data_IF_021550959670
#
_entry.id   IF_021550959670
#
_cell.length_a   1.000
_cell.length_b   1.000
_cell.length_c   1.000
_cell.angle_alpha   90.00
_cell.angle_beta   90.00
_cell.angle_gamma   90.00
#
_symmetry.space_group_name_H-M   'P 1'
#
loop_
_entity.id
_entity.type
_entity.pdbx_description
1 polymer ?
#
# COMPACT_ATOMS: atom_id res chain seq x y z
N UNK A 1 23.46 -10.99 -31.68
CA UNK A 1 22.68 -10.98 -30.61
C UNK A 1 23.41 -11.63 -29.44
N UNK A 2 24.10 -12.29 -29.43
CA UNK A 2 25.24 -12.92 -28.24
C UNK A 2 26.17 -11.55 -27.82
N UNK A 3 26.57 -10.64 -28.47
CA UNK A 3 27.09 -9.13 -27.60
C UNK A 3 26.17 -8.48 -26.70
N UNK A 4 25.30 -8.39 -27.19
CA UNK A 4 24.10 -8.06 -25.90
C UNK A 4 23.98 -8.71 -24.45
N UNK A 5 24.04 -10.18 -24.88
CA UNK A 5 23.58 -11.18 -23.64
C UNK A 5 25.04 -11.35 -22.94
N UNK A 6 26.49 -11.02 -23.87
CA UNK A 6 27.51 -10.86 -22.87
C UNK A 6 27.75 -9.64 -22.31
N UNK A 7 27.08 -8.27 -22.43
CA UNK A 7 27.36 -6.89 -22.28
C UNK A 7 25.98 -7.48 -20.80
N UNK A 8 25.16 -7.70 -21.13
CA UNK A 8 24.28 -8.36 -19.56
C UNK A 8 25.25 -8.96 -18.81
N UNK A 9 25.62 -9.85 -18.73
CA UNK A 9 26.25 -10.55 -17.91
C UNK A 9 27.68 -10.33 -17.37
N UNK A 10 28.36 -9.04 -18.49
CA UNK A 10 29.96 -8.98 -17.82
C UNK A 10 29.25 -7.63 -16.92
N UNK A 11 28.35 -6.70 -17.28
CA UNK A 11 27.99 -5.26 -16.34
C UNK A 11 27.12 -6.18 -15.39
N UNK A 12 26.77 -7.33 -15.43
CA UNK A 12 25.32 -7.32 -14.36
C UNK A 12 24.34 -6.25 -14.45
N UNK A 13 23.81 -6.22 -15.76
CA UNK A 13 22.58 -5.18 -15.64
C UNK A 13 21.76 -6.20 -16.25
N UNK A 14 20.30 -6.05 -16.64
CA UNK A 14 19.47 -6.42 -16.88
C UNK A 14 18.89 -5.88 -18.31
N UNK A 15 19.25 -4.73 -19.13
CA UNK A 15 19.02 -4.47 -19.88
C UNK A 15 20.13 -3.76 -21.25
N UNK A 16 19.98 -3.72 -22.27
CA UNK A 16 20.87 -3.02 -22.96
C UNK A 16 20.21 -2.20 -24.02
N UNK A 17 20.62 -0.55 -24.51
CA UNK A 17 20.30 0.18 -25.58
C UNK A 17 20.90 -0.66 -26.89
N UNK A 18 20.51 -0.11 -27.88
CA UNK A 18 20.68 -0.53 -29.30
C UNK A 18 21.15 0.73 -30.07
N UNK A 19 22.25 0.97 -30.25
CA UNK A 19 22.46 2.43 -30.77
C UNK A 19 22.65 2.11 -32.34
N UNK A 20 22.57 3.41 -33.16
CA UNK A 20 23.18 3.13 -34.28
C UNK A 20 23.38 4.40 -34.74
N UNK A 21 25.07 5.05 -35.33
CA UNK A 21 25.75 5.92 -35.54
C UNK A 21 25.03 7.02 -34.01
N UNK A 22 25.24 6.86 -32.94
CA UNK A 22 25.22 7.21 -32.10
C UNK A 22 23.79 7.21 -31.14
N UNK A 23 22.77 6.97 -32.11
CA UNK A 23 21.36 7.69 -31.95
C UNK A 23 20.79 6.08 -31.29
N UNK A 24 19.86 6.16 -30.36
CA UNK A 24 19.18 5.34 -29.97
C UNK A 24 18.00 4.80 -30.75
N UNK A 25 18.13 3.22 -30.98
CA UNK A 25 16.84 2.65 -32.09
C UNK A 25 16.47 1.30 -31.79
N UNK A 26 16.95 0.81 -30.31
CA UNK A 26 15.86 0.10 -29.58
C UNK A 26 16.47 -0.59 -28.66
N UNK A 27 15.98 -1.53 -27.97
CA UNK A 27 16.56 -1.85 -26.20
C UNK A 27 16.50 -3.36 -26.30
N UNK A 28 17.04 -4.26 -25.71
CA UNK A 28 16.88 -5.60 -24.97
C UNK A 28 16.91 -5.35 -24.01
N UNK A 29 15.80 -6.44 -23.07
CA UNK A 29 16.10 -7.19 -22.09
C UNK A 29 16.54 -8.62 -21.99
N UNK A 30 17.02 -9.10 -20.91
CA UNK A 30 17.14 -10.70 -20.37
C UNK A 30 16.03 -11.27 -21.09
N UNK A 31 15.01 -10.89 -20.66
CA UNK A 31 13.46 -11.38 -21.13
C UNK A 31 13.60 -11.63 -22.17
N UNK A 32 13.76 -10.42 -23.53
CA UNK A 32 13.55 -10.51 -24.76
C UNK A 32 14.60 -11.53 -25.51
N UNK A 33 15.85 -11.48 -25.04
CA UNK A 33 16.32 -12.48 -25.79
C UNK A 33 16.23 -13.68 -25.02
N UNK A 34 15.70 -13.91 -23.99
CA UNK A 34 14.85 -15.46 -23.65
C UNK A 34 13.68 -15.57 -24.51
N UNK A 35 12.55 -14.91 -24.75
CA UNK A 35 11.68 -15.04 -25.25
C UNK A 35 11.31 -15.29 -26.48
N UNK A 36 12.08 -14.07 -26.80
CA UNK A 36 11.90 -13.77 -28.78
C UNK A 36 12.79 -14.29 -29.46
N UNK A 37 14.23 -14.76 -28.73
CA UNK A 37 15.53 -15.77 -29.53
C UNK A 37 15.20 -17.26 -29.40
N UNK A 38 15.77 -17.70 -27.52
CA UNK A 38 15.67 -18.73 -27.06
C UNK A 38 13.95 -19.74 -27.48
N UNK A 39 13.09 -18.96 -26.81
CA UNK A 39 12.16 -19.33 -26.66
C UNK A 39 11.17 -19.47 -28.50
N UNK A 40 11.46 -18.72 -29.34
CA UNK A 40 11.46 -19.34 -30.73
C UNK A 40 12.28 -20.45 -31.66
N UNK A 41 13.54 -20.85 -30.74
CA UNK A 41 14.30 -21.38 -31.11
C UNK A 41 15.63 -21.24 -32.30
N UNK A 42 15.69 -19.75 -32.40
CA UNK A 42 16.44 -18.85 -33.08
C UNK A 42 18.00 -19.08 -32.80
N UNK A 43 18.82 -19.22 -33.54
CA UNK A 43 20.52 -19.72 -33.05
C UNK A 43 20.85 -18.39 -32.49
N UNK A 44 21.50 -18.06 -31.96
CA UNK A 44 22.03 -16.93 -31.36
C UNK A 44 23.24 -16.18 -31.76
N UNK A 45 23.76 -16.80 -32.69
CA UNK A 45 24.94 -17.06 -33.14
C UNK A 45 25.04 -16.21 -34.80
N UNK A 46 23.41 -16.37 -35.29
CA UNK A 46 22.81 -15.70 -36.71
C UNK A 46 22.20 -14.64 -36.22
N UNK A 47 21.56 -14.93 -35.31
CA UNK A 47 20.71 -13.90 -34.93
C UNK A 47 21.19 -12.08 -34.72
N UNK A 48 20.63 -11.52 -35.86
CA UNK A 48 20.33 -10.15 -35.53
C UNK A 48 19.96 -9.59 -34.22
N UNK A 49 20.87 -8.24 -33.45
CA UNK A 49 19.92 -7.69 -32.41
C UNK A 49 18.61 -7.08 -32.95
N UNK A 50 18.47 -6.71 -34.21
CA UNK A 50 17.72 -6.22 -34.43
C UNK A 50 16.24 -6.35 -34.53
N UNK A 51 16.55 -8.02 -34.80
CA UNK A 51 15.33 -8.91 -34.74
C UNK A 51 14.61 -9.36 -33.63
N UNK A 52 15.19 -9.05 -32.31
CA UNK A 52 14.76 -9.24 -31.27
C UNK A 52 14.42 -8.58 -30.51
N UNK A 53 15.24 -7.14 -30.57
CA UNK A 53 15.36 -5.27 -29.73
C UNK A 53 13.93 -5.22 -29.95
N UNK A 54 13.44 -4.47 -28.68
CA UNK A 54 12.00 -3.33 -29.22
C UNK A 54 12.78 -2.33 -29.86
N UNK A 55 12.17 -2.14 -31.02
CA UNK A 55 12.18 -0.61 -31.75
C UNK A 55 11.56 0.57 -30.98
N UNK A 56 12.80 1.28 -31.14
CA UNK A 56 12.09 2.85 -30.39
C UNK A 56 11.43 2.45 -28.96
N UNK A 57 12.68 3.08 -27.84
CA UNK A 57 11.82 2.24 -27.05
C UNK A 57 11.19 3.35 -26.25
N UNK A 58 10.04 3.38 -25.00
CA UNK A 58 10.13 4.60 -24.03
C UNK A 58 11.37 5.46 -23.63
N UNK A 59 11.48 6.95 -23.66
CA UNK A 59 12.47 7.43 -22.94
C UNK A 59 12.02 8.91 -22.41
N UNK A 60 13.03 8.86 -21.50
CA UNK A 60 12.80 10.00 -20.62
C UNK A 60 14.02 11.01 -20.90
N UNK A 61 13.91 12.33 -20.64
CA UNK A 61 15.05 13.86 -20.75
C UNK A 61 15.34 13.68 -19.06
N UNK A 62 16.91 13.74 -18.65
CA UNK A 62 17.40 13.61 -17.63
C UNK A 62 16.54 15.07 -16.98
N UNK A 63 16.16 15.53 -17.17
CA UNK A 63 15.27 16.66 -16.81
C UNK A 63 13.92 16.53 -16.23
N UNK A 64 13.58 15.61 -16.29
CA UNK A 64 12.05 14.55 -15.82
C UNK A 64 12.30 14.10 -14.94
N UNK A 65 11.48 13.91 -14.34
CA UNK A 65 10.82 14.28 -12.74
C UNK A 65 10.60 12.43 -12.17
N UNK A 66 11.12 11.77 -11.12
CA UNK A 66 10.75 10.53 -10.80
C UNK A 66 8.88 9.88 -10.83
N UNK A 67 8.54 11.06 -10.33
CA UNK A 67 6.99 11.17 -10.98
C UNK A 67 6.92 10.25 -12.55
N UNK A 68 7.41 11.46 -13.08
CA UNK A 68 7.03 11.03 -14.18
C UNK A 68 7.35 9.88 -15.08
N UNK A 69 8.50 9.22 -14.08
CA UNK A 69 9.38 7.64 -14.29
C UNK A 69 8.56 7.06 -13.79
N UNK A 70 7.63 6.79 -12.84
CA UNK A 70 6.91 5.89 -12.40
C UNK A 70 5.41 5.77 -13.39
N UNK A 71 4.96 7.37 -13.49
CA UNK A 71 4.05 7.29 -14.40
C UNK A 71 4.14 6.36 -15.89
N UNK A 72 5.49 6.90 -16.56
CA UNK A 72 5.57 6.11 -17.98
C UNK A 72 5.92 4.57 -17.67
N UNK A 73 6.71 4.24 -16.43
CA UNK A 73 6.66 2.57 -16.19
C UNK A 73 5.53 2.05 -15.86
N UNK A 74 4.36 2.86 -15.48
CA UNK A 74 3.03 1.47 -15.04
C UNK A 74 2.07 2.03 -16.38
N UNK A 75 2.17 3.12 -17.01
CA UNK A 75 1.74 3.30 -18.44
C UNK A 75 1.97 1.79 -19.71
N UNK A 76 3.30 2.29 -19.46
CA UNK A 76 4.02 1.37 -21.12
C UNK A 76 4.36 0.24 -20.43
N UNK A 77 4.35 0.11 -19.09
CA UNK A 77 4.52 -1.51 -18.37
C UNK A 77 5.83 -1.58 -18.64
N UNK A 78 6.75 -0.69 -18.31
CA UNK A 78 8.30 -1.03 -18.16
C UNK A 78 9.22 -0.64 -17.34
N UNK A 79 10.40 -1.71 -16.87
CA UNK A 79 10.41 -1.14 -15.47
C UNK A 79 12.38 -0.57 -15.63
N UNK A 80 12.38 -0.33 -17.20
CA UNK A 80 13.49 0.45 -17.22
C UNK A 80 13.44 1.44 -18.50
N UNK A 81 13.99 2.71 -18.31
CA UNK A 81 13.65 3.62 -19.52
C UNK A 81 14.87 4.41 -19.49
N UNK A 82 15.30 4.36 -20.79
CA UNK A 82 16.62 5.12 -21.16
C UNK A 82 16.55 6.67 -20.70
N UNK A 83 17.51 7.43 -20.19
CA UNK A 83 17.63 8.90 -20.55
C UNK A 83 18.15 9.25 -21.98
N UNK A 84 17.66 10.24 -22.13
CA UNK A 84 18.11 10.53 -23.51
C UNK A 84 18.01 12.40 -23.48
N UNK A 85 18.99 12.26 -23.80
CA UNK A 85 19.46 14.10 -24.16
C UNK A 85 19.82 14.72 -25.46
N UNK A 86 19.73 15.53 -26.06
CA UNK A 86 20.04 15.60 -27.42
C UNK A 86 19.89 14.88 -28.64
N UNK A 87 19.17 13.66 -28.50
CA UNK A 87 19.17 12.54 -29.28
C UNK A 87 20.11 11.08 -28.63
N UNK A 88 21.19 11.37 -27.73
CA UNK A 88 21.91 10.84 -27.17
C UNK A 88 21.64 10.12 -25.68
N UNK A 89 21.92 8.77 -25.86
CA UNK A 89 21.36 8.44 -24.48
C UNK A 89 22.71 8.32 -23.78
N UNK A 90 22.47 9.06 -22.17
CA UNK A 90 23.09 9.83 -21.44
C UNK A 90 23.12 8.88 -19.99
N UNK A 91 21.87 8.04 -19.88
CA UNK A 91 21.51 6.85 -18.93
C UNK A 91 20.46 6.24 -19.13
N UNK A 92 20.21 5.57 -17.68
CA UNK A 92 18.96 4.52 -17.59
C UNK A 92 18.18 4.72 -15.80
N UNK A 93 16.66 4.73 -16.29
CA UNK A 93 16.39 4.94 -15.03
C UNK A 93 15.80 3.61 -14.62
N UNK A 94 15.71 2.67 -13.41
CA UNK A 94 15.37 1.60 -13.61
C UNK A 94 14.57 1.55 -12.10
N UNK A 95 13.49 0.52 -12.31
CA UNK A 95 12.10 0.17 -10.82
C UNK A 95 13.25 -0.12 -9.82
N UNK A 96 14.39 -0.76 -9.83
CA UNK A 96 15.33 -1.22 -8.84
C UNK A 96 16.00 0.48 -8.01
N UNK A 97 16.69 0.59 -9.12
CA UNK A 97 17.30 2.53 -8.57
C UNK A 97 16.09 3.33 -7.93
N UNK A 98 14.57 3.23 -8.02
CA UNK A 98 13.54 4.15 -7.88
C UNK A 98 13.39 3.39 -6.42
N UNK A 99 13.48 2.14 -5.94
CA UNK A 99 13.08 1.46 -4.75
C UNK A 99 14.39 1.59 -4.24
N UNK A 100 15.42 1.57 -4.12
CA UNK A 100 16.87 1.79 -3.67
C UNK A 100 16.99 3.20 -2.59
N UNK A 101 16.55 4.38 -3.53
CA UNK A 101 16.42 5.47 -3.60
C UNK A 101 15.78 5.96 -2.46
N UNK A 102 14.68 5.39 -2.23
CA UNK A 102 13.06 5.78 -1.54
C UNK A 102 12.04 6.90 -2.33
N UNK A 103 12.42 6.52 -4.14
CA UNK A 103 12.11 7.95 -4.78
C UNK A 103 10.68 7.98 -4.72
N UNK A 104 9.79 7.30 -4.36
CA UNK A 104 8.34 7.21 -3.95
C UNK A 104 7.90 5.86 -2.77
N UNK A 105 6.43 6.32 -2.59
CA UNK A 105 6.12 5.48 -1.71
C UNK A 105 6.00 4.08 -2.10
N UNK A 106 5.48 2.66 -1.45
CA UNK A 106 6.54 1.19 -1.99
C UNK A 106 4.91 1.07 -2.89
N UNK A 107 3.63 1.68 -2.33
CA UNK A 107 2.71 1.24 -3.27
C UNK A 107 2.75 1.56 -4.40
N UNK A 108 2.74 2.62 -5.15
CA UNK A 108 3.19 3.60 -6.62
C UNK A 108 4.36 2.63 -7.35
N UNK A 109 5.29 2.38 -6.39
CA UNK A 109 6.40 0.91 -6.93
C UNK A 109 5.58 -0.34 -7.43
N UNK A 110 4.93 -0.73 -6.15
CA UNK A 110 3.87 -2.25 -6.23
C UNK A 110 3.16 -2.13 -7.29
N UNK A 111 2.78 -0.99 -7.79
CA UNK A 111 1.68 -0.76 -8.95
C UNK A 111 2.25 -0.82 -9.98
N UNK A 112 3.35 -0.67 -10.18
CA UNK A 112 4.46 -0.99 -11.69
C UNK A 112 4.62 -2.55 -11.97
N UNK A 113 4.75 -3.19 -10.64
CA UNK A 113 5.10 -4.32 -10.60
C UNK A 113 3.92 -5.16 -10.77
N UNK A 114 2.14 -4.59 -10.31
CA UNK A 114 1.23 -5.10 -10.56
C UNK A 114 1.20 -5.21 -12.51
N UNK A 115 1.08 -3.96 -12.96
CA UNK A 115 0.39 -3.82 -14.05
C UNK A 115 1.37 -4.96 -15.32
N UNK A 116 2.45 -5.61 -14.92
CA UNK A 116 3.21 -6.35 -15.33
C UNK A 116 2.68 -7.69 -15.43
N UNK A 117 2.58 -8.44 -14.33
CA UNK A 117 2.13 -9.59 -14.07
C UNK A 117 1.61 -10.20 -15.25
N UNK A 118 0.55 -9.57 -15.38
CA UNK A 118 -0.89 -9.63 -16.44
C UNK A 118 -1.56 -11.13 -15.92
N UNK A 119 -2.17 -11.95 -16.61
CA UNK A 119 -3.08 -13.54 -16.26
C UNK A 119 -1.73 -14.04 -16.97
N UNK A 120 -0.74 -13.81 -17.12
CA UNK A 120 0.71 -14.96 -17.87
C UNK A 120 1.61 -14.86 -17.02
N UNK A 121 1.75 -15.09 -15.42
CA UNK A 121 2.99 -15.15 -15.03
C UNK A 121 3.49 -16.85 -14.70
N UNK A 122 4.61 -16.79 -13.72
CA UNK A 122 4.87 -18.47 -13.64
C UNK A 122 3.11 -18.76 -12.30
N UNK A 123 2.95 -20.25 -12.19
CA UNK A 123 2.12 -20.63 -11.35
C UNK A 123 2.21 -19.66 -10.28
N UNK A 124 1.15 -19.21 -9.55
CA UNK A 124 1.34 -18.22 -8.95
C UNK A 124 2.43 -18.65 -7.71
N UNK A 125 3.23 -17.92 -7.43
CA UNK A 125 4.07 -18.11 -6.96
C UNK A 125 3.91 -18.52 -5.34
N UNK A 126 4.42 -19.50 -4.14
CA UNK A 126 4.03 -19.61 -3.03
C UNK A 126 4.87 -18.16 -2.02
N UNK A 127 4.66 -17.31 -2.64
CA UNK A 127 4.97 -15.92 -1.81
C UNK A 127 3.87 -15.72 -1.49
N UNK A 128 2.84 -16.26 -0.97
CA UNK A 128 2.84 -17.44 -0.58
C UNK A 128 0.92 -17.56 0.13
N UNK A 129 0.46 -19.05 -0.75
CA UNK A 129 -1.39 -19.08 0.00
C UNK A 129 -1.31 -18.83 1.29
N UNK A 130 -0.27 -18.49 2.25
CA UNK A 130 -0.16 -18.48 3.79
C UNK A 130 -0.65 -16.64 3.82
N UNK A 131 0.13 -15.98 2.92
CA UNK A 131 -0.02 -14.59 2.87
C UNK A 131 -1.33 -14.18 2.54
N UNK A 132 -1.60 -14.87 1.30
CA UNK A 132 -3.10 -14.22 0.68
C UNK A 132 -3.79 -14.57 1.88
N UNK A 133 -4.03 -15.93 2.44
CA UNK A 133 -4.96 -16.31 3.74
C UNK A 133 -4.56 -15.59 4.87
N UNK A 134 -3.43 -14.97 5.13
CA UNK A 134 -3.32 -13.83 5.89
C UNK A 134 -4.04 -13.07 6.05
N UNK A 135 -3.92 -12.46 4.93
CA UNK A 135 -4.46 -11.19 4.10
C UNK A 135 -5.81 -11.29 3.72
N UNK A 136 -6.73 -12.47 3.42
CA UNK A 136 -8.10 -12.94 3.57
C UNK A 136 -8.44 -13.45 5.35
N UNK A 137 -7.67 -13.75 5.77
CA UNK A 137 -8.13 -13.46 7.19
C UNK A 137 -8.04 -12.52 7.71
N UNK A 138 -7.19 -11.66 7.90
CA UNK A 138 -7.40 -9.95 8.41
C UNK A 138 -8.33 -9.41 8.07
N UNK A 139 -8.68 -9.63 6.78
CA UNK A 139 -9.90 -8.81 5.83
C UNK A 139 -11.32 -9.60 6.65
N UNK A 140 -11.35 -10.98 6.49
CA UNK A 140 -12.96 -11.16 7.33
C UNK A 140 -12.65 -10.53 8.75
N UNK A 141 -11.59 -10.34 9.46
CA UNK A 141 -11.64 -10.38 10.96
C UNK A 141 -11.81 -9.00 11.05
N UNK A 142 -11.28 -7.71 9.50
CA UNK A 142 -11.66 -6.28 10.01
C UNK A 142 -13.61 -6.25 9.91
N UNK A 143 -13.34 -7.20 8.76
CA UNK A 143 -15.00 -7.25 8.14
C UNK A 143 -16.07 -7.61 9.27
N UNK A 144 -16.00 -8.47 9.94
CA UNK A 144 -16.53 -9.03 10.92
C UNK A 144 -16.06 -7.81 12.17
N UNK A 145 -16.13 -7.09 12.51
CA UNK A 145 -15.37 -5.81 13.53
C UNK A 145 -16.51 -4.82 12.86
N UNK A 146 -16.49 -4.62 11.09
CA UNK A 146 -17.28 -3.12 10.60
C UNK A 146 -18.72 -4.00 10.87
N UNK A 147 -19.16 -4.61 10.45
CA UNK A 147 -20.45 -5.73 10.27
C UNK A 147 -21.13 -5.53 12.15
N UNK A 148 -20.23 -5.71 13.37
CA UNK A 148 -20.75 -5.45 15.05
C UNK A 148 -21.11 -4.17 14.85
N UNK A 149 -20.04 -3.54 14.76
CA UNK A 149 -20.41 -1.99 14.37
C UNK A 149 -21.46 -1.05 13.60
N UNK A 150 -21.66 -2.08 12.57
CA UNK A 150 -22.29 -1.27 11.82
C UNK A 150 -24.23 -1.91 12.30
N UNK A 151 -24.50 -2.99 12.84
CA UNK A 151 -25.77 -3.48 13.94
C UNK A 151 -25.59 -2.96 14.90
N UNK A 152 -24.79 -2.43 15.54
CA UNK A 152 -24.42 -1.76 17.24
C UNK A 152 -24.97 -0.80 17.24
N UNK A 153 -24.29 -0.29 16.09
CA UNK A 153 -24.44 1.16 15.92
C UNK A 153 -25.50 1.90 15.25
N UNK A 154 -26.33 0.87 14.58
CA UNK A 154 -27.47 0.77 13.74
C UNK A 154 -27.02 2.21 12.20
N UNK A 155 -25.97 1.74 12.19
CA UNK A 155 -25.62 2.70 10.84
C UNK A 155 -26.59 1.70 9.75
N UNK A 156 -26.30 2.78 8.20
CA UNK A 156 -27.15 2.59 7.23
C UNK A 156 -26.24 1.57 6.41
N UNK A 157 -24.84 1.57 6.02
CA UNK A 157 -24.12 1.30 5.32
C UNK A 157 -22.59 0.96 5.70
N UNK A 158 -22.00 0.39 4.96
CA UNK A 158 -20.66 -0.34 5.78
C UNK A 158 -19.53 0.89 5.93
N UNK A 159 -19.95 1.65 4.99
CA UNK A 159 -18.60 2.64 5.16
C UNK A 159 -18.29 3.41 5.70
N UNK A 160 -20.04 3.74 6.25
CA UNK A 160 -20.40 4.96 7.10
C UNK A 160 -19.57 3.90 9.30
N UNK A 161 -20.39 2.47 9.00
CA UNK A 161 -19.72 1.38 10.17
C UNK A 161 -17.79 1.59 9.79
N UNK A 162 -17.55 1.92 8.98
CA UNK A 162 -15.39 1.76 8.40
C UNK A 162 -15.94 3.10 8.88
N UNK A 163 -16.09 4.28 8.46
CA UNK A 163 -15.83 5.66 8.84
C UNK A 163 -16.03 5.97 10.40
N UNK A 164 -17.12 5.24 11.18
CA UNK A 164 -17.26 5.62 12.56
C UNK A 164 -16.58 4.46 13.60
N UNK A 165 -16.34 3.23 12.88
CA UNK A 165 -14.69 2.69 13.59
C UNK A 165 -13.58 3.42 13.86
N UNK A 166 -12.97 4.19 12.41
CA UNK A 166 -11.83 4.73 12.29
C UNK A 166 -12.05 5.66 13.43
N UNK A 167 -12.38 6.93 13.14
CA UNK A 167 -12.60 8.14 13.89
C UNK A 167 -12.68 7.97 15.91
N UNK A 168 -13.18 6.09 16.39
CA UNK A 168 -13.39 6.32 17.32
C UNK A 168 -12.01 5.25 17.82
N UNK A 169 -11.46 4.91 17.08
CA UNK A 169 -10.52 4.05 16.95
C UNK A 169 -9.49 4.79 17.04
N UNK A 170 -9.08 5.92 16.16
CA UNK A 170 -8.08 6.65 16.25
C UNK A 170 -8.51 8.20 17.32
N UNK A 171 -9.57 8.15 17.97
CA UNK A 171 -9.30 9.32 18.99
C UNK A 171 -9.32 8.46 20.49
N UNK A 172 -9.55 7.16 20.20
CA UNK A 172 -9.15 6.22 21.81
C UNK A 172 -7.48 6.32 21.90
N UNK A 173 -6.65 5.81 20.67
CA UNK A 173 -5.38 5.74 20.38
C UNK A 173 -4.48 6.90 21.13
N UNK A 174 -5.15 8.29 20.40
CA UNK A 174 -4.61 9.67 20.56
C UNK A 174 -4.71 9.79 22.27
N UNK A 175 -5.70 9.48 23.03
CA UNK A 175 -5.85 9.25 24.23
C UNK A 175 -4.86 8.81 25.28
N UNK A 176 -4.38 7.69 24.97
CA UNK A 176 -3.51 6.99 25.32
C UNK A 176 -2.09 6.93 25.56
N UNK A 177 -1.70 6.64 26.71
CA UNK A 177 -0.07 6.87 26.60
C UNK A 177 0.63 6.28 25.35
N UNK A 178 2.22 6.33 25.34
CA UNK A 178 2.33 5.75 24.07
C UNK A 178 2.46 3.86 23.94
N UNK A 179 2.43 3.83 25.36
CA UNK A 179 2.68 2.21 25.72
C UNK A 179 1.66 1.15 25.80
N UNK A 180 0.48 1.92 26.12
CA UNK A 180 -0.88 1.37 26.13
C UNK A 180 -1.50 1.74 25.08
N UNK A 181 -1.33 2.84 24.05
CA UNK A 181 -1.47 2.80 22.69
C UNK A 181 -0.58 1.65 21.62
N UNK A 182 0.29 1.10 21.88
CA UNK A 182 1.24 0.12 21.10
C UNK A 182 0.63 -1.09 21.41
N UNK A 183 0.14 -1.11 23.27
CA UNK A 183 -0.78 -2.58 23.68
C UNK A 183 -1.84 -2.90 23.01
N UNK A 184 -3.19 -1.79 22.92
CA UNK A 184 -4.11 -1.73 22.34
C UNK A 184 -4.32 -2.04 20.97
N UNK A 185 -3.21 -1.15 20.36
CA UNK A 185 -3.11 -1.41 18.58
C UNK A 185 -2.71 -2.98 18.39
N UNK A 186 -2.24 -3.80 19.56
CA UNK A 186 -1.59 -4.81 19.10
C UNK A 186 -2.54 -5.88 19.14
N UNK A 187 -3.65 -6.07 19.68
CA UNK A 187 -4.96 -6.39 19.84
C UNK A 187 -6.18 -6.33 18.79
N UNK A 188 -5.83 -4.97 18.11
CA UNK A 188 -6.68 -4.83 16.72
C UNK A 188 -6.49 -5.77 15.36
N UNK A 189 -7.42 -5.72 14.75
CA UNK A 189 -7.11 -6.44 13.48
C UNK A 189 -6.01 -5.88 12.64
N UNK A 190 -5.14 -6.22 12.00
CA UNK A 190 -3.78 -6.07 12.03
C UNK A 190 -3.97 -5.22 10.32
N UNK A 191 -4.88 -4.67 9.80
CA UNK A 191 -5.33 -3.62 8.85
C UNK A 191 -5.47 -2.63 9.45
N UNK A 192 -5.38 -2.57 10.55
CA UNK A 192 -5.64 -1.07 11.06
C UNK A 192 -4.43 -0.48 11.72
N UNK A 193 -3.46 -1.72 12.00
CA UNK A 193 -2.59 -1.19 12.65
C UNK A 193 -1.61 0.02 12.00
N UNK A 194 -1.23 -0.23 10.24
CA UNK A 194 -0.82 1.05 9.92
C UNK A 194 -0.93 1.92 10.54
N UNK A 195 -2.07 2.33 9.90
CA UNK A 195 -2.51 3.82 10.09
C UNK A 195 -2.64 4.32 11.17
N UNK A 196 -2.69 3.72 12.38
CA UNK A 196 -3.00 3.86 14.11
C UNK A 196 -1.49 4.12 14.27
N UNK A 197 -0.72 3.08 13.75
CA UNK A 197 0.94 3.33 14.40
C UNK A 197 1.24 4.73 13.66
N UNK A 198 0.83 5.27 12.50
CA UNK A 198 1.17 6.52 12.47
C UNK A 198 0.74 7.76 12.94
N UNK A 199 -0.48 7.41 13.91
CA UNK A 199 -1.00 8.58 14.51
C UNK A 199 -0.26 9.73 15.81
N UNK A 200 0.06 10.74 15.84
CA UNK A 200 1.16 11.16 16.96
C UNK A 200 0.67 10.76 18.25
N UNK A 201 1.71 10.08 19.15
CA UNK A 201 1.94 10.07 20.18
C UNK A 201 0.60 10.62 21.36
N UNK A 202 -0.23 9.97 22.00
CA UNK A 202 -0.86 10.53 23.17
C UNK A 202 0.05 10.70 24.63
N UNK A 203 -1.19 11.61 25.53
CA UNK A 203 -2.22 11.89 25.58
C UNK A 203 -3.12 13.21 24.77
N UNK A 204 -3.59 13.21 24.03
CA UNK A 204 -4.01 14.65 23.12
C UNK A 204 -5.26 14.73 23.72
N UNK A 205 -5.00 16.15 24.50
CA UNK A 205 -5.79 16.59 25.30
C UNK A 205 -6.77 17.14 24.68
N UNK A 206 -6.86 17.70 23.50
CA UNK A 206 -7.50 18.02 22.61
C UNK A 206 -8.68 17.37 21.83
N UNK A 207 -8.35 15.76 22.18
CA UNK A 207 -9.60 14.62 21.59
C UNK A 207 -10.38 14.82 22.77
N UNK A 208 -11.36 15.51 22.97
CA UNK A 208 -12.65 15.35 24.02
C UNK A 208 -13.59 14.78 23.27
N UNK A 209 -14.72 14.25 24.77
CA UNK A 209 -15.83 13.75 24.01
C UNK A 209 -16.43 14.57 22.83
N UNK A 210 -16.77 15.63 22.96
CA UNK A 210 -17.39 16.78 22.02
C UNK A 210 -16.89 17.02 20.88
N UNK A 211 -15.53 16.80 21.03
CA UNK A 211 -14.96 16.66 19.57
C UNK A 211 -15.20 15.66 18.72
N UNK A 212 -15.19 13.98 19.57
CA UNK A 212 -15.15 13.04 18.88
C UNK A 212 -16.74 12.84 18.28
N UNK A 213 -17.71 13.50 18.85
CA UNK A 213 -18.79 13.80 18.89
C UNK A 213 -19.12 14.65 17.61
N UNK A 214 -18.49 15.29 17.37
CA UNK A 214 -18.67 16.50 16.20
C UNK A 214 -17.79 15.95 14.91
N UNK A 215 -16.75 14.93 15.13
CA UNK A 215 -16.12 14.52 13.97
C UNK A 215 -17.15 13.15 13.59
N UNK A 216 -18.05 12.63 14.17
CA UNK A 216 -18.81 11.57 13.63
C UNK A 216 -19.93 11.94 13.07
N UNK A 217 -20.43 13.44 13.56
CA UNK A 217 -21.45 13.70 12.99
C UNK A 217 -21.03 14.57 11.30
N UNK A 218 -19.64 15.04 11.10
CA UNK A 218 -19.19 15.73 10.40
C UNK A 218 -18.78 14.94 9.20
N UNK A 219 -18.23 13.77 9.32
CA UNK A 219 -17.82 12.77 8.65
C UNK A 219 -18.95 11.58 8.53
N UNK A 220 -20.01 11.46 9.05
CA UNK A 220 -21.37 10.43 8.59
C UNK A 220 -22.30 10.94 8.23
N UNK A 221 -22.45 12.30 8.58
CA UNK A 221 -23.71 13.42 7.88
C UNK A 221 -24.50 12.84 8.88
N UNK A 222 -24.69 12.45 9.86
CA UNK A 222 -25.66 12.04 11.24
C UNK A 222 -26.00 13.29 11.74
N UNK A 223 -27.48 13.04 12.32
CA UNK A 223 -27.79 13.94 13.20
C UNK A 223 -26.92 14.16 14.61
N UNK A 224 -26.63 15.32 15.36
CA UNK A 224 -25.82 15.58 16.48
C UNK A 224 -26.29 14.47 18.08
N UNK A 225 -28.17 14.49 17.91
CA UNK A 225 -28.52 13.40 18.92
C UNK A 225 -27.75 12.43 18.87
N UNK A 226 -27.69 11.42 17.41
CA UNK A 226 -26.96 10.16 17.10
C UNK A 226 -25.75 10.22 17.35
N UNK A 227 -24.58 11.19 18.19
CA UNK A 227 -23.41 11.18 18.33
C UNK A 227 -23.05 10.35 19.68
N UNK A 228 -23.55 10.62 20.59
CA UNK A 228 -23.30 9.98 22.10
C UNK A 228 -23.69 8.40 21.55
N UNK A 229 -24.93 8.31 21.09
CA UNK A 229 -24.88 7.03 20.70
C UNK A 229 -24.18 5.92 20.14
N UNK A 230 -24.03 6.88 18.90
CA UNK A 230 -22.75 5.97 18.05
C UNK A 230 -21.47 5.94 18.54
N UNK A 231 -21.13 6.91 19.18
CA UNK A 231 -19.70 6.97 19.98
C UNK A 231 -20.11 5.83 21.61
N UNK A 232 -20.58 5.61 21.63
CA UNK A 232 -20.59 4.84 22.96
C UNK A 232 -20.86 3.00 22.12
N UNK A 233 -21.39 3.55 21.33
CA UNK A 233 -21.91 1.81 20.69
C UNK A 233 -20.34 1.14 20.18
N UNK A 234 -19.97 2.49 18.99
CA UNK A 234 -18.43 1.78 18.35
C UNK A 234 -17.63 1.73 19.56
N UNK A 235 -17.32 2.72 20.38
CA UNK A 235 -16.24 2.09 21.38
C UNK A 235 -16.36 0.92 22.23
N UNK A 236 -17.62 0.81 22.42
CA UNK A 236 -18.17 -0.56 23.29
C UNK A 236 -17.82 -2.08 22.21
N UNK A 237 -17.77 -1.78 21.57
CA UNK A 237 -17.79 -2.95 20.33
C UNK A 237 -16.81 -2.85 20.47
N UNK A 238 -15.90 -2.17 20.17
CA UNK A 238 -14.38 -1.90 20.02
C UNK A 238 -13.35 -2.87 20.96
N UNK A 239 -13.96 -2.14 22.56
CA UNK A 239 -13.35 -2.79 23.83
C UNK A 239 -13.68 -3.93 23.84
N UNK A 240 -14.76 -4.85 23.31
CA UNK A 240 -15.08 -5.81 23.74
C UNK A 240 -14.63 -6.65 22.33
N UNK A 241 -13.86 -6.69 21.16
CA UNK A 241 -13.04 -6.85 20.39
C UNK A 241 -11.84 -7.24 20.90
N UNK A 242 -10.81 -7.13 22.68
CA UNK A 242 -9.62 -6.79 23.24
C UNK A 242 -9.87 -7.55 23.87
N UNK A 243 -8.81 -8.12 24.62
CA UNK A 243 -9.13 -8.85 25.65
C UNK A 243 -9.62 -7.73 27.25
N UNK A 244 -10.31 -8.47 27.95
CA UNK A 244 -10.84 -8.27 28.91
C UNK A 244 -9.56 -7.14 29.71
N UNK A 245 -8.54 -7.46 30.34
CA UNK A 245 -7.58 -6.84 30.92
C UNK A 245 -7.19 -5.36 30.00
N UNK A 246 -7.05 -6.00 28.97
CA UNK A 246 -6.77 -4.33 27.77
C UNK A 246 -7.95 -4.04 28.01
N UNK A 247 -8.99 -3.67 27.97
CA UNK A 247 -10.14 -3.21 27.28
C UNK A 247 -10.02 -2.51 29.21
N UNK A 248 -10.27 -3.22 30.05
CA UNK A 248 -10.32 -2.26 31.12
C UNK A 248 -8.84 -1.33 31.63
N UNK A 249 -7.55 -1.78 31.00
CA UNK A 249 -6.25 -0.63 30.74
C UNK A 249 -6.75 0.50 29.87
N UNK A 250 -7.52 0.48 28.65
CA UNK A 250 -7.72 1.57 28.21
C UNK A 250 -8.73 2.22 29.00
N UNK A 251 -10.37 2.14 29.53
CA UNK A 251 -10.95 2.66 29.97
C UNK A 251 -10.32 3.66 31.23
N UNK A 252 -9.35 2.65 32.10
CA UNK A 252 -8.71 3.73 33.13
C UNK A 252 -7.94 5.40 32.94
N UNK A 253 -7.38 5.02 31.73
CA UNK A 253 -6.71 5.80 31.14
C UNK A 253 -7.45 6.96 30.54
N UNK A 254 -8.90 6.65 29.36
CA UNK A 254 -9.53 7.46 29.04
C UNK A 254 -9.98 8.73 30.23
N UNK A 255 -10.28 10.10 29.62
CA UNK A 255 -11.47 10.90 30.53
C UNK A 255 -12.23 10.55 31.41
N UNK A 256 -12.50 11.17 32.14
CA UNK A 256 -13.74 10.93 33.03
C UNK A 256 -15.03 10.79 32.43
N UNK A 257 -14.92 11.70 30.98
CA UNK A 257 -16.08 12.12 30.36
C UNK A 257 -16.77 10.94 30.05
N UNK A 258 -15.49 10.65 28.98
CA UNK A 258 -15.62 9.22 28.67
C UNK A 258 -15.99 7.99 28.85
N UNK A 259 -14.79 7.95 30.41
CA UNK A 259 -15.67 6.77 31.02
C UNK A 259 -16.72 6.53 31.73
N UNK A 260 -17.51 8.00 31.96
CA UNK A 260 -19.08 7.28 32.28
C UNK A 260 -19.60 7.05 31.32
N UNK A 261 -19.78 7.57 29.85
CA UNK A 261 -20.64 7.28 28.68
C UNK A 261 -20.52 5.52 28.56
N UNK A 262 -19.07 5.26 28.35
CA UNK A 262 -18.69 3.57 28.35
C UNK A 262 -19.02 2.87 29.46
N UNK A 263 -19.43 3.25 30.72
CA UNK A 263 -19.48 2.29 31.73
C UNK A 263 -20.98 2.37 31.72
N UNK A 264 -21.89 3.57 31.54
CA UNK A 264 -23.45 3.69 31.79
C UNK A 264 -24.20 2.56 30.67
N UNK A 265 -23.59 1.71 29.81
CA UNK A 265 -23.70 1.49 28.69
C UNK A 265 -23.84 -0.29 29.29
N UNK A 266 -23.05 -0.53 30.15
CA UNK A 266 -23.26 -2.37 30.59
C UNK A 266 -24.14 -2.52 31.13
N UNK A 267 -25.22 -3.34 30.73
CA UNK A 267 -25.67 -3.87 31.46
C UNK A 267 -25.19 -4.74 32.86
N UNK A 268 -26.13 -4.67 34.03
CA UNK A 268 -25.61 -5.50 34.83
C UNK A 268 -25.57 -6.95 34.84
#
# INVERSE_FOLDING_TARGET
MLDAARAIEQNRIGAVVVQKAGQLVGMVTDRDLTVRALGRGLDPSTTKIADVMTPSPVTLSPSDSTADAIRLMRERNVRRIPLVDDGRVVGMVTLDDLILDEAAPLEDLAAIVEAQIGEGGPAESERSPARRRSLVRAEATLNRLVRLVQEEAGLDDVDQARTALDVVVSALVRRLNAGEAKDFISQLPSLLKPHLQALPPGPDRSVTRESIEAELVAQLGVDRARATPLLVAVATTVLAAISPGEAKQVRSQLPTELQEILTAAVPA
#
